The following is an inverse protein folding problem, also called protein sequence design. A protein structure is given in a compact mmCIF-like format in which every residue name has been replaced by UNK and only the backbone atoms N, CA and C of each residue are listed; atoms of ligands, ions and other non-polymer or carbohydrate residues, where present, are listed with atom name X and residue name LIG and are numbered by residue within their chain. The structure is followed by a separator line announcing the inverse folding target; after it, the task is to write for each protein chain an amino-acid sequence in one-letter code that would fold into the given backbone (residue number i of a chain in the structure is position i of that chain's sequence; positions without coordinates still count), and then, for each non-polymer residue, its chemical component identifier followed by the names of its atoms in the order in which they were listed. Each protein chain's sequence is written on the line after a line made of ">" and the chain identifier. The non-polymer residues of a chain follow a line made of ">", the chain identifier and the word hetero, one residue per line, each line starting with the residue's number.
data_IF_180650569477
#
_entry.id   IF_180650569477
#
_cell.length_a   1.000
_cell.length_b   1.000
_cell.length_c   1.000
_cell.angle_alpha   90.00
_cell.angle_beta   90.00
_cell.angle_gamma   90.00
#
_symmetry.space_group_name_H-M   'P 1'
#
loop_
_entity.id
_entity.type
_entity.pdbx_description
1 polymer ?
#
# COMPACT_ATOMS: atom_id res chain seq x y z
N UNK A 1 -18.78 -16.25 0.51
CA UNK A 1 -18.50 -16.22 -1.21
C UNK A 1 -17.56 -15.43 -1.15
N UNK A 2 -16.47 -15.78 -1.69
CA UNK A 2 -15.17 -15.32 -2.24
C UNK A 2 -16.20 -13.90 -3.46
N UNK A 3 -16.00 -12.52 -2.78
CA UNK A 3 -16.32 -11.34 -3.69
C UNK A 3 -15.43 -11.31 -4.94
N UNK A 4 -15.32 -12.14 -6.15
CA UNK A 4 -14.96 -11.65 -7.10
C UNK A 4 -15.17 -10.37 -7.61
N UNK A 5 -14.82 -9.52 -6.72
CA UNK A 5 -14.96 -8.08 -7.00
C UNK A 5 -13.73 -7.82 -8.14
N UNK A 6 -14.26 -7.10 -9.13
CA UNK A 6 -13.35 -6.62 -10.62
C UNK A 6 -12.77 -5.60 -10.13
N UNK A 7 -11.20 -5.22 -10.16
CA UNK A 7 -10.25 -4.31 -10.32
C UNK A 7 -11.21 -2.82 -10.44
N UNK A 8 -11.27 -2.08 -9.64
CA UNK A 8 -11.47 -0.81 -9.18
C UNK A 8 -10.60 0.17 -9.82
N UNK A 9 -10.37 1.04 -10.65
CA UNK A 9 -9.82 1.94 -11.02
C UNK A 9 -9.59 3.05 -9.95
N UNK A 10 -8.78 3.85 -9.49
CA UNK A 10 -8.87 4.76 -8.47
C UNK A 10 -7.93 5.62 -8.64
N UNK A 11 -8.08 7.35 -7.88
CA UNK A 11 -6.54 7.75 -8.31
C UNK A 11 -6.54 8.17 -6.25
N UNK A 12 -4.74 8.28 -6.56
CA UNK A 12 -4.14 8.20 -5.09
C UNK A 12 -2.66 8.72 -5.67
N UNK A 13 -1.82 8.80 -4.51
CA UNK A 13 -0.65 9.06 -4.34
C UNK A 13 0.23 7.33 -3.91
N UNK A 14 1.41 7.10 -5.05
CA UNK A 14 1.91 5.86 -4.40
C UNK A 14 3.15 7.11 -4.22
N UNK A 15 4.07 6.48 -2.66
CA UNK A 15 4.86 7.33 -2.15
C UNK A 15 6.09 6.46 -1.94
N UNK A 16 7.37 6.48 -2.58
CA UNK A 16 8.50 5.15 -2.22
C UNK A 16 9.18 5.91 -0.54
N UNK A 17 9.19 5.17 0.26
CA UNK A 17 9.86 5.14 1.32
C UNK A 17 11.28 5.50 0.94
N UNK A 18 12.00 6.70 1.73
CA UNK A 18 13.07 7.02 1.84
C UNK A 18 13.85 5.87 2.83
N UNK A 19 15.55 6.03 2.48
CA UNK A 19 16.47 5.06 3.16
C UNK A 19 16.30 4.96 4.82
N UNK A 20 15.88 6.38 5.02
CA UNK A 20 16.27 7.10 6.47
C UNK A 20 15.25 5.98 6.99
N UNK A 21 13.78 6.39 6.54
CA UNK A 21 12.47 5.36 7.36
C UNK A 21 13.15 3.72 6.90
N UNK A 22 13.42 3.61 6.12
CA UNK A 22 13.69 1.93 5.76
C UNK A 22 14.63 1.50 6.98
N UNK A 23 15.73 2.16 7.21
CA UNK A 23 16.81 1.92 8.21
C UNK A 23 16.21 1.97 9.65
N UNK A 24 14.88 2.91 9.76
CA UNK A 24 14.57 3.08 11.20
C UNK A 24 13.57 2.15 11.29
N UNK A 25 12.94 1.42 10.21
CA UNK A 25 11.81 0.21 10.24
C UNK A 25 12.53 -1.23 10.84
N UNK A 26 13.66 -1.13 11.17
CA UNK A 26 14.28 -2.74 12.13
C UNK A 26 14.40 -3.71 11.10
N UNK A 27 14.24 -3.24 9.75
CA UNK A 27 14.26 -4.50 8.46
C UNK A 27 12.40 -4.91 8.24
N UNK A 28 11.40 -3.91 8.56
CA UNK A 28 10.02 -4.41 8.33
C UNK A 28 9.62 -3.56 7.36
N UNK A 29 10.53 -2.73 6.58
CA UNK A 29 10.06 -2.36 5.26
C UNK A 29 11.19 -2.55 4.61
N UNK A 30 11.37 -2.46 3.36
CA UNK A 30 11.55 -2.33 1.81
C UNK A 30 11.68 -1.23 1.20
N UNK A 31 12.99 -1.52 0.18
CA UNK A 31 12.66 -0.63 -1.00
C UNK A 31 11.95 -0.71 -2.47
N UNK A 32 11.05 -2.01 -1.85
CA UNK A 32 10.07 -2.27 -2.96
C UNK A 32 8.61 -2.25 -2.16
N UNK A 33 8.60 -1.67 -1.00
CA UNK A 33 7.31 -1.49 -0.22
C UNK A 33 7.14 0.01 -0.97
N UNK A 34 5.36 1.03 -0.70
CA UNK A 34 4.83 2.00 -0.60
C UNK A 34 3.95 2.64 0.37
N UNK A 35 4.23 3.49 0.34
CA UNK A 35 2.74 4.52 1.01
C UNK A 35 1.97 4.75 0.25
N UNK A 36 0.29 4.52 0.31
CA UNK A 36 -0.44 5.22 -0.71
C UNK A 36 -1.27 6.18 0.22
N UNK A 37 -1.56 7.68 -0.20
CA UNK A 37 -2.40 8.69 0.36
C UNK A 37 -3.57 8.41 -0.70
N UNK A 38 -4.77 8.04 0.11
CA UNK A 38 -5.85 7.93 -0.54
C UNK A 38 -7.29 8.69 0.14
N UNK A 39 -8.26 8.74 -0.71
CA UNK A 39 -9.36 9.69 -0.19
C UNK A 39 -10.65 8.38 -0.37
N UNK A 40 -10.59 8.03 1.33
CA UNK A 40 -11.31 7.49 0.87
C UNK A 40 -11.27 5.89 2.19
N UNK A 41 -11.86 4.61 1.88
CA UNK A 41 -11.25 3.37 2.97
C UNK A 41 -10.87 2.23 1.80
N UNK A 42 -10.05 1.56 2.20
CA UNK A 42 -8.97 0.21 1.38
C UNK A 42 -9.40 -0.98 2.83
N UNK A 43 -9.69 -1.49 2.81
CA UNK A 43 -9.83 -2.89 3.44
C UNK A 43 -8.28 -3.64 3.65
N UNK A 44 -7.96 -4.18 4.91
CA UNK A 44 -6.81 -4.52 5.11
C UNK A 44 -6.43 -5.93 4.11
N UNK A 45 -5.76 -6.42 4.05
CA UNK A 45 -5.10 -7.31 2.62
C UNK A 45 -5.23 -7.04 1.63
N UNK A 46 -5.85 -6.18 1.01
CA UNK A 46 -6.73 -5.75 -0.27
C UNK A 46 -5.10 -6.18 -0.90
N UNK A 47 -5.54 -6.35 -2.43
CA UNK A 47 -4.66 -5.74 -3.38
C UNK A 47 -4.71 -4.73 -4.00
N UNK A 48 -3.65 -3.68 -4.19
CA UNK A 48 -2.79 -2.83 -5.05
C UNK A 48 -2.23 -3.10 -6.22
N UNK A 49 -2.87 -2.75 -7.54
CA UNK A 49 -1.69 -2.88 -8.63
C UNK A 49 -1.13 -1.64 -9.11
N UNK A 50 0.00 -1.61 -9.33
CA UNK A 50 0.50 -0.41 -9.62
C UNK A 50 1.35 -0.25 -10.32
N UNK A 51 1.67 0.23 -12.17
CA UNK A 51 2.26 -0.10 -13.26
C UNK A 51 3.04 -1.55 -12.91
N UNK A 52 1.91 -2.51 -13.04
CA UNK A 52 2.21 -3.67 -12.88
C UNK A 52 2.72 -4.45 -12.02
N UNK A 53 3.33 -3.76 -10.84
CA UNK A 53 3.56 -4.22 -9.47
C UNK A 53 2.56 -4.54 -8.54
N UNK A 54 2.27 -5.39 -7.57
CA UNK A 54 1.29 -5.76 -6.93
C UNK A 54 1.93 -5.61 -5.33
N UNK A 55 0.84 -4.94 -4.56
CA UNK A 55 1.30 -4.73 -3.22
C UNK A 55 -0.30 -5.33 -2.42
N UNK A 56 -0.20 -5.79 -1.35
CA UNK A 56 -0.91 -5.62 0.13
C UNK A 56 -0.88 -4.79 1.05
N UNK A 57 -2.19 -4.44 0.94
CA UNK A 57 -2.31 -3.50 2.29
C UNK A 57 -2.60 -4.16 4.03
N UNK A 58 -1.36 -3.50 4.47
CA UNK A 58 -0.90 -4.04 5.44
C UNK A 58 -1.39 -3.27 6.78
N UNK A 59 -1.01 -1.73 6.69
CA UNK A 59 -2.22 -1.44 7.65
C UNK A 59 -2.35 0.13 7.17
N UNK A 60 -3.08 1.00 8.07
CA UNK A 60 -4.08 2.16 7.53
C UNK A 60 -3.60 3.32 9.00
N UNK A 61 -3.25 4.24 8.76
CA UNK A 61 -3.15 5.83 9.36
C UNK A 61 -3.98 6.48 9.53
N UNK A 62 -5.29 6.76 9.81
CA UNK A 62 -6.54 7.01 9.86
C UNK A 62 -6.24 8.33 9.71
N UNK A 63 -5.42 9.76 9.18
CA UNK A 63 -5.42 11.21 8.73
C UNK A 63 -6.90 11.69 8.63
N UNK A 64 -7.38 10.89 7.57
CA UNK A 64 -8.95 11.50 7.24
C UNK A 64 -9.74 11.77 8.15
N UNK A 65 -9.79 11.47 9.44
CA UNK A 65 -10.86 11.73 10.96
C UNK A 65 -10.55 13.36 11.27
N UNK A 66 -8.61 13.72 11.59
CA UNK A 66 -8.26 14.77 12.09
C UNK A 66 -7.36 15.46 11.57
N UNK A 67 -6.82 15.19 10.58
CA UNK A 67 -5.73 16.15 9.85
C UNK A 67 -5.38 16.15 8.20
N UNK A 68 -6.24 15.44 7.47
CA UNK A 68 -6.31 15.84 6.07
C UNK A 68 -7.44 15.17 5.49
N UNK A 69 -7.52 14.91 3.83
CA UNK A 69 -8.47 14.78 3.53
C UNK A 69 -8.20 13.12 2.91
N UNK A 70 -7.28 12.83 3.11
CA UNK A 70 -6.93 11.05 2.63
C UNK A 70 -6.11 10.14 4.29
N UNK A 71 -6.54 9.15 3.99
CA UNK A 71 -5.48 8.14 4.86
C UNK A 71 -4.49 7.58 3.94
N UNK A 72 -3.43 7.15 4.78
CA UNK A 72 -2.46 6.34 4.29
C UNK A 72 -2.02 5.24 4.44
N UNK A 73 -1.69 4.77 3.88
CA UNK A 73 -1.83 3.32 4.03
C UNK A 73 -0.31 2.52 3.59
N UNK A 74 0.17 1.07 4.37
CA UNK A 74 1.41 0.65 3.86
C UNK A 74 1.08 -0.49 3.34
N UNK A 75 2.05 -0.33 1.98
CA UNK A 75 1.91 -1.38 1.49
C UNK A 75 2.53 -2.04 0.95
N UNK A 76 2.56 -3.33 1.05
CA UNK A 76 3.80 -4.39 1.01
C UNK A 76 3.86 -5.03 -0.46
N UNK A 77 5.25 -5.15 -0.93
CA UNK A 77 5.84 -5.52 -1.55
C UNK A 77 5.26 -7.09 -2.19
N UNK A 78 4.34 -7.74 -2.87
CA UNK A 78 4.08 -8.78 -3.66
C UNK A 78 5.64 -9.22 -3.79
N UNK A 79 6.47 -9.59 -3.37
CA UNK A 79 7.75 -10.60 -4.86
C UNK A 79 6.82 -11.77 -5.12
N UNK A 80 6.81 -11.51 -6.50
CA UNK A 80 6.45 -13.00 -6.96
C UNK A 80 7.70 -13.96 -7.43
N UNK A 81 7.95 -15.04 -6.49
CA UNK A 81 8.89 -15.89 -6.77
C UNK A 81 8.72 -16.77 -7.49
N UNK A 82 8.45 -16.26 -8.75
CA UNK A 82 8.81 -16.83 -9.78
C UNK A 82 10.15 -16.78 -10.74
N UNK A 83 10.72 -18.02 -9.77
CA UNK A 83 12.25 -18.24 -10.10
C UNK A 83 12.01 -18.71 -11.75
N UNK A 84 12.85 -18.30 -12.80
CA UNK A 84 13.18 -18.77 -13.69
C UNK A 84 14.99 -19.71 -13.58
#
# INVERSE_FOLDING_TARGET
>A
FPTNEEPKTVSGAIIPYDNRTIYQSGGTLTSSDRQLAYVGSIPLGSKIIDMGKEYKVESEEPYAEHYADVNLYRLKAVTNNAAN
#
